data_IF_214416810228
#
_entry.id   IF_214416810228
#
_cell.length_a   1.000
_cell.length_b   1.000
_cell.length_c   1.000
_cell.angle_alpha   90.00
_cell.angle_beta   90.00
_cell.angle_gamma   90.00
#
_symmetry.space_group_name_H-M   'P 1'
#
loop_
_entity.id
_entity.type
_entity.pdbx_description
1 polymer ?
#
# COMPACT_ATOMS: atom_id res chain seq x y z
N UNK A 1 7.46 -3.53 -7.13
CA UNK A 1 6.35 -2.25 -7.44
C UNK A 1 6.99 -1.38 -8.49
N UNK A 2 6.03 -1.13 -9.48
CA UNK A 2 6.58 0.03 -10.96
C UNK A 2 6.54 1.66 -10.30
N UNK A 3 7.05 2.41 -11.04
CA UNK A 3 7.73 3.54 -10.57
C UNK A 3 6.38 4.45 -10.20
N UNK A 4 5.62 4.25 -11.75
CA UNK A 4 4.29 5.03 -12.29
C UNK A 4 2.80 4.34 -10.71
N UNK A 5 2.90 3.47 -10.31
CA UNK A 5 2.19 3.26 -8.76
C UNK A 5 2.51 3.94 -8.03
N UNK A 6 3.31 3.99 -7.46
CA UNK A 6 3.84 5.16 -6.59
C UNK A 6 3.71 6.52 -6.53
N UNK A 7 4.01 7.13 -8.06
CA UNK A 7 3.77 8.39 -8.46
C UNK A 7 2.82 8.76 -8.21
N UNK A 8 1.38 8.05 -8.90
CA UNK A 8 -0.17 7.77 -8.65
C UNK A 8 -0.43 8.07 -7.18
N UNK A 9 -0.16 7.28 -6.72
CA UNK A 9 -0.48 7.17 -5.09
C UNK A 9 -0.04 8.90 -4.43
N UNK A 10 1.35 9.02 -4.52
CA UNK A 10 1.54 10.47 -3.97
C UNK A 10 0.80 11.44 -4.73
N UNK A 11 0.19 11.41 -5.89
CA UNK A 11 -0.39 12.17 -6.63
C UNK A 11 -2.18 12.64 -5.63
N UNK A 12 -2.21 11.21 -5.84
CA UNK A 12 -3.63 11.49 -5.06
C UNK A 12 -3.10 11.66 -3.21
N UNK A 13 -2.65 11.46 -2.60
CA UNK A 13 -1.96 11.88 -1.29
C UNK A 13 -1.77 13.41 -1.27
N UNK A 14 -1.02 13.95 -2.62
CA UNK A 14 -1.28 15.50 -2.55
C UNK A 14 -2.43 16.16 -2.46
N UNK A 15 -3.27 15.60 -3.30
CA UNK A 15 -4.58 16.11 -3.55
C UNK A 15 -5.44 16.27 -2.17
N UNK A 16 -4.90 15.45 -0.80
CA UNK A 16 -5.89 15.24 -0.18
C UNK A 16 -5.74 16.95 1.20
N UNK A 17 -6.84 17.23 0.83
CA UNK A 17 -6.58 18.63 2.08
C UNK A 17 -6.35 18.49 3.18
N UNK A 18 -6.57 17.36 3.88
CA UNK A 18 -7.18 16.86 5.21
C UNK A 18 -5.56 16.68 6.29
N UNK A 19 -5.64 18.20 7.19
CA UNK A 19 -4.33 18.01 7.96
C UNK A 19 -3.60 16.86 8.81
N UNK A 20 -2.44 16.57 9.41
CA UNK A 20 -2.36 15.90 10.12
C UNK A 20 -2.70 14.43 9.68
N UNK A 21 -2.49 13.74 8.32
CA UNK A 21 -3.16 12.21 8.19
C UNK A 21 -2.10 11.45 8.63
N UNK A 22 -2.37 10.36 9.18
CA UNK A 22 -1.88 9.20 9.53
C UNK A 22 -2.43 8.22 8.25
N UNK A 23 -1.19 7.94 7.26
CA UNK A 23 -1.30 6.98 6.33
C UNK A 23 -0.63 5.61 6.53
N UNK A 24 -1.71 4.41 6.42
CA UNK A 24 -1.16 3.31 6.23
C UNK A 24 -1.07 2.73 5.14
N UNK A 25 0.10 2.13 4.86
CA UNK A 25 0.59 0.89 3.62
C UNK A 25 0.82 -0.47 4.09
N UNK A 26 -0.05 -1.50 3.21
CA UNK A 26 -0.28 -2.86 3.04
C UNK A 26 0.85 -3.39 2.29
N UNK A 27 1.33 -4.27 2.85
CA UNK A 27 2.24 -5.07 1.84
C UNK A 27 3.03 -3.56 1.51
N UNK A 28 3.67 -3.26 2.59
CA UNK A 28 4.91 -2.06 2.34
C UNK A 28 6.14 -2.74 1.88
N UNK A 29 6.68 -3.82 2.29
CA UNK A 29 8.12 -4.31 1.51
C UNK A 29 9.13 -3.82 1.99
N UNK A 30 10.05 -3.58 1.23
CA UNK A 30 10.59 -2.22 1.63
C UNK A 30 9.93 -0.94 1.11
N UNK A 31 10.24 -0.16 2.51
CA UNK A 31 9.20 0.87 2.76
C UNK A 31 9.17 2.41 2.04
N UNK A 32 9.69 2.45 0.91
CA UNK A 32 9.82 3.23 -0.24
C UNK A 32 9.08 4.20 -0.55
N UNK A 33 7.59 3.57 -0.40
CA UNK A 33 6.59 4.42 -0.83
C UNK A 33 6.43 5.31 0.75
N UNK A 34 6.32 4.94 1.77
CA UNK A 34 7.05 5.42 3.07
C UNK A 34 7.94 6.67 2.76
N UNK A 35 8.74 6.34 2.21
CA UNK A 35 10.08 7.65 2.58
C UNK A 35 8.98 8.52 1.56
N UNK A 36 8.46 8.49 0.84
CA UNK A 36 7.76 9.48 -0.15
C UNK A 36 6.79 10.66 0.54
N UNK A 37 5.84 9.47 1.31
CA UNK A 37 5.36 10.22 2.37
C UNK A 37 5.99 11.06 3.23
N UNK A 38 7.18 10.90 3.55
CA UNK A 38 7.67 12.00 4.07
C UNK A 38 7.77 13.42 3.27
N UNK A 39 7.71 13.66 2.15
CA UNK A 39 7.61 14.24 1.39
C UNK A 39 6.46 15.41 1.13
N UNK A 40 5.28 14.92 1.78
CA UNK A 40 3.69 15.30 1.77
C UNK A 40 3.98 16.20 3.33
N UNK A 41 3.46 17.26 3.19
CA UNK A 41 3.57 18.74 4.22
C UNK A 41 2.48 17.81 5.37
N UNK A 42 1.34 17.61 4.68
CA UNK A 42 0.08 17.20 5.41
C UNK A 42 -0.17 15.76 6.48
N UNK A 43 1.30 14.99 5.74
CA UNK A 43 1.30 13.34 6.46
C UNK A 43 1.80 13.20 7.65
N UNK A 44 1.87 13.12 9.20
CA UNK A 44 2.06 13.33 10.61
C UNK A 44 2.61 12.13 10.22
N UNK A 45 2.13 10.97 10.55
CA UNK A 45 2.54 9.50 10.76
C UNK A 45 2.24 8.38 9.16
N UNK A 46 3.24 7.47 9.39
CA UNK A 46 2.65 6.50 8.23
C UNK A 46 3.56 5.35 8.93
N UNK A 47 2.30 4.01 8.34
CA UNK A 47 2.26 2.83 8.47
C UNK A 47 2.98 1.49 7.75
N UNK A 48 3.86 1.33 8.02
CA UNK A 48 4.07 0.19 7.14
C UNK A 48 3.69 -1.29 7.40
N UNK A 49 2.71 -2.03 7.14
CA UNK A 49 2.56 -3.21 7.21
C UNK A 49 3.17 -4.59 6.71
N UNK A 50 3.48 -5.54 6.48
CA UNK A 50 3.80 -6.26 6.01
C UNK A 50 3.89 -7.41 6.43
N UNK A 51 3.67 -9.24 6.08
CA UNK A 51 3.90 -10.32 6.22
C UNK A 51 5.50 -10.45 6.33
N UNK A 52 6.12 -10.46 5.76
CA UNK A 52 8.21 -10.44 5.73
C UNK A 52 8.73 -9.81 7.11
N UNK A 53 8.74 -10.38 8.01
CA UNK A 53 9.19 -9.65 8.78
C UNK A 53 10.95 -9.14 8.23
N UNK A 54 11.34 -9.83 7.29
CA UNK A 54 13.14 -10.48 7.21
C UNK A 54 12.96 -8.61 6.62
N UNK A 55 12.33 -8.45 5.18
CA UNK A 55 12.09 -7.27 4.40
C UNK A 55 11.93 -6.36 5.49
N UNK A 56 10.97 -6.37 6.17
CA UNK A 56 10.74 -4.96 7.47
C UNK A 56 11.86 -4.53 7.86
N UNK A 57 12.62 -5.69 8.64
CA UNK A 57 14.24 -5.45 9.11
C UNK A 57 15.02 -4.63 8.43
N UNK A 58 14.69 -4.92 7.07
CA UNK A 58 15.91 -4.55 5.84
C UNK A 58 15.36 -2.58 6.21
N UNK A 59 14.51 -2.59 5.55
CA UNK A 59 13.06 -1.50 5.46
C UNK A 59 13.61 -0.61 6.87
N UNK A 60 13.62 -1.06 7.97
CA UNK A 60 13.72 0.04 9.16
C UNK A 60 15.00 0.42 9.46
N UNK A 61 15.65 -0.05 8.80
CA UNK A 61 17.00 0.17 8.53
C UNK A 61 17.36 1.82 7.50
N UNK A 62 17.01 1.46 6.45
CA UNK A 62 17.16 2.89 5.66
C UNK A 62 15.81 3.56 6.30
N UNK A 63 14.89 3.48 6.23
CA UNK A 63 14.12 4.22 6.82
C UNK A 63 14.48 5.09 7.79
N UNK A 64 15.59 5.20 8.66
CA UNK A 64 15.91 5.26 9.92
C UNK A 64 17.18 6.68 9.30
N UNK A 65 17.80 5.88 8.09
CA UNK A 65 18.81 6.95 7.91
C UNK A 65 17.94 7.68 6.73
N UNK A 66 16.86 8.00 6.01
CA UNK A 66 16.04 8.32 5.26
C UNK A 66 15.45 9.37 6.28
N UNK A 67 15.24 9.37 7.34
CA UNK A 67 14.05 10.02 8.63
C UNK A 67 15.27 10.74 9.20
N UNK A 68 16.73 11.23 8.99
CA UNK A 68 17.71 12.26 9.19
C UNK A 68 17.78 13.12 8.31
N UNK A 69 17.35 13.20 7.08
CA UNK A 69 17.97 13.92 5.78
C UNK A 69 16.15 14.88 5.61
N UNK A 70 15.44 14.84 5.90
CA UNK A 70 14.50 15.32 6.02
C UNK A 70 14.31 16.69 6.39
N UNK A 71 14.07 17.68 6.07
CA UNK A 71 14.19 18.79 6.82
C UNK A 71 12.76 19.10 6.60
N UNK A 72 11.54 19.35 7.72
CA UNK A 72 10.62 20.02 7.96
C UNK A 72 10.24 20.45 8.85
N UNK A 73 9.38 21.21 8.63
CA UNK A 73 8.44 22.30 9.84
C UNK A 73 8.16 21.52 10.55
N UNK A 74 7.28 19.96 10.48
CA UNK A 74 6.68 19.40 11.29
C UNK A 74 7.44 17.89 11.22
N UNK A 75 7.13 17.33 12.81
CA UNK A 75 7.41 15.84 13.07
C UNK A 75 6.89 14.86 11.93
N UNK A 76 7.68 13.95 11.62
CA UNK A 76 7.26 12.72 10.76
C UNK A 76 7.87 11.58 11.89
N UNK A 77 6.44 10.94 12.02
CA UNK A 77 7.00 9.71 11.80
C UNK A 77 6.25 8.70 11.47
N UNK A 78 7.74 7.16 10.78
CA UNK A 78 7.31 6.61 10.71
C UNK A 78 7.78 5.09 11.31
N UNK A 79 6.56 4.16 10.97
CA UNK A 79 6.42 3.13 11.78
C UNK A 79 5.76 1.95 11.04
N UNK A 80 6.63 0.92 11.06
CA UNK A 80 6.69 -0.62 10.61
C UNK A 80 6.18 -1.91 11.65
N UNK A 81 4.98 -2.06 11.36
CA UNK A 81 4.64 -3.36 11.82
C UNK A 81 4.66 -4.62 10.79
N UNK A 82 4.58 -5.73 12.18
CA UNK A 82 4.94 -7.04 11.05
C UNK A 82 3.53 -7.26 11.33
N UNK A 83 2.43 -7.58 10.04
CA UNK A 83 1.28 -8.42 10.40
C UNK A 83 0.60 -8.48 8.99
N UNK A 84 -0.41 -9.04 9.15
CA UNK A 84 -1.56 -9.42 7.90
C UNK A 84 -2.64 -8.85 7.69
N UNK A 85 -2.71 -8.41 6.40
CA UNK A 85 -4.29 -7.37 6.15
C UNK A 85 -5.15 -8.10 6.03
N UNK A 86 -5.35 -9.34 6.56
CA UNK A 86 -6.19 -10.03 6.54
C UNK A 86 -6.66 -10.43 8.37
N UNK A 87 -5.90 -9.42 8.66
CA UNK A 87 -6.08 -9.40 10.41
C UNK A 87 -6.00 -8.25 10.80
N UNK A 88 -7.07 -7.86 11.07
CA UNK A 88 -7.53 -6.11 11.70
C UNK A 88 -6.38 -6.23 13.08
N UNK A 89 -5.85 -4.89 13.29
CA UNK A 89 -4.81 -4.21 14.22
C UNK A 89 -5.33 -3.06 14.74
N UNK A 90 -5.63 -2.85 15.73
CA UNK A 90 -6.24 -2.05 16.80
C UNK A 90 -5.40 -1.06 16.37
N UNK A 91 -4.06 -1.18 16.32
CA UNK A 91 -2.81 -0.17 16.43
C UNK A 91 -3.23 0.78 15.31
N UNK A 92 -4.27 0.10 14.11
CA UNK A 92 -4.45 0.63 12.93
C UNK A 92 -6.06 1.43 12.87
N UNK A 93 -6.47 1.51 14.35
CA UNK A 93 -7.54 2.63 14.78
C UNK A 93 -7.31 4.15 14.25
N UNK A 94 -7.94 5.11 13.68
CA UNK A 94 -7.90 6.33 13.03
C UNK A 94 -7.06 6.09 12.34
N UNK A 95 -6.60 5.58 11.53
CA UNK A 95 -5.68 5.74 10.12
C UNK A 95 -6.93 6.35 8.95
N UNK A 96 -6.46 7.28 8.32
CA UNK A 96 -7.18 8.11 7.39
C UNK A 96 -6.91 7.82 6.05
N UNK A 97 -6.00 7.26 5.93
CA UNK A 97 -5.70 6.72 4.24
C UNK A 97 -5.08 5.11 4.55
N UNK A 98 -5.54 5.00 3.83
CA UNK A 98 -5.26 3.19 3.61
C UNK A 98 -4.77 2.93 2.56
N UNK A 99 -2.82 2.44 1.96
CA UNK A 99 -2.73 2.14 0.48
C UNK A 99 -2.56 0.76 0.54
N UNK A 100 -2.94 -0.45 -0.71
CA UNK A 100 -2.65 -1.83 -0.84
C UNK A 100 -1.82 -1.51 -2.37
N UNK A 101 -1.39 -1.71 -2.28
CA UNK A 101 -0.50 -1.43 -4.13
C UNK A 101 0.30 -2.86 -4.57
N UNK A 102 -0.08 -3.33 -5.24
CA UNK A 102 0.49 -4.91 -5.93
C UNK A 102 0.52 -5.62 -4.60
N UNK A 103 -0.53 -6.35 -4.07
CA UNK A 103 -0.95 -6.83 -2.78
C UNK A 103 -1.69 -8.41 -3.14
N UNK A 104 -3.11 -8.03 -3.53
CA UNK A 104 -4.25 -8.33 -3.56
C UNK A 104 -4.03 -9.77 -4.49
N UNK A 105 -3.38 -9.58 -5.53
CA UNK A 105 -2.85 -10.11 -6.56
C UNK A 105 -2.12 -11.67 -6.00
N UNK A 106 -1.67 -11.70 -5.15
CA UNK A 106 -1.40 -12.82 -4.35
C UNK A 106 -1.87 -13.69 -3.62
N UNK A 107 -3.23 -13.13 -3.40
CA UNK A 107 -3.84 -13.33 -2.27
C UNK A 107 -5.28 -14.55 -2.77
N UNK A 108 -5.13 -15.64 -2.23
CA UNK A 108 -6.48 -16.49 -3.03
C UNK A 108 -8.12 -15.41 -2.00
N UNK A 109 -8.96 -15.46 -3.20
CA UNK A 109 -10.13 -14.86 -3.00
C UNK A 109 -10.92 -13.99 -2.26
N UNK A 110 -10.70 -15.37 -0.67
CA UNK A 110 -11.36 -15.41 0.27
C UNK A 110 -11.16 -14.85 0.87
N UNK A 111 -9.63 -14.64 0.71
CA UNK A 111 -8.64 -13.43 1.70
C UNK A 111 -8.67 -12.10 1.54
N UNK A 112 -8.80 -11.61 -0.13
CA UNK A 112 -9.12 -10.40 -0.39
C UNK A 112 -10.23 -10.17 0.25
N UNK A 113 -11.42 -11.30 0.29
CA UNK A 113 -13.06 -10.73 0.68
C UNK A 113 -12.52 -10.19 2.35
N UNK A 114 -11.64 -10.48 3.09
CA UNK A 114 -11.55 -10.62 4.11
C UNK A 114 -10.16 -9.23 4.52
N UNK A 115 -9.93 -8.84 3.19
CA UNK A 115 -9.04 -7.28 3.05
C UNK A 115 -10.22 -6.16 3.15
N UNK A 116 -11.26 -6.30 2.57
CA UNK A 116 -12.52 -5.73 2.17
C UNK A 116 -13.04 -5.43 3.69
N UNK A 117 -13.36 -6.34 4.53
CA UNK A 117 -13.57 -6.41 5.78
C UNK A 117 -12.86 -5.93 6.66
N UNK A 118 -11.63 -5.76 6.70
CA UNK A 118 -11.03 -5.45 7.59
C UNK A 118 -10.46 -3.78 7.39
N UNK A 119 -10.88 -3.60 6.28
CA UNK A 119 -10.40 -1.94 5.59
C UNK A 119 -11.63 -1.68 5.64
N UNK A 120 -12.70 -1.66 5.33
CA UNK A 120 -13.75 -0.85 4.80
C UNK A 120 -14.60 -0.88 6.28
N UNK A 121 -14.54 -2.04 7.05
CA UNK A 121 -15.22 -2.01 8.17
C UNK A 121 -14.65 -1.93 9.58
N UNK A 122 -13.45 -2.26 9.64
CA UNK A 122 -12.58 -2.06 10.74
C UNK A 122 -12.22 -1.00 10.95
N UNK A 123 -11.18 -0.77 9.83
CA UNK A 123 -10.36 0.43 9.99
C UNK A 123 -11.27 2.12 9.46
N UNK A 124 -11.90 1.90 8.85
CA UNK A 124 -12.69 2.71 7.89
C UNK A 124 -11.96 3.67 7.58
N UNK A 125 -11.25 3.72 6.87
CA UNK A 125 -9.93 5.14 6.43
C UNK A 125 -11.38 5.90 5.52
N UNK A 126 -10.81 7.56 5.64
CA UNK A 126 -11.54 8.42 4.54
C UNK A 126 -11.32 8.34 2.61
N UNK A 127 -9.79 7.34 2.99
CA UNK A 127 -9.24 7.03 1.55
C UNK A 127 -9.06 5.61 1.15
N UNK A 128 -9.33 4.44 0.36
CA UNK A 128 -8.72 3.83 0.67
C UNK A 128 -7.89 3.32 -0.91
N UNK A 129 -6.52 3.29 -1.15
CA UNK A 129 -6.23 3.39 -3.08
C UNK A 129 -5.62 1.79 -2.88
N UNK A 130 -6.11 1.24 -3.94
CA UNK A 130 -5.84 -0.21 -4.30
C UNK A 130 -5.18 -0.16 -5.55
N UNK A 131 -4.13 -0.76 -6.03
CA UNK A 131 -3.98 -1.48 -7.10
C UNK A 131 -3.68 -3.30 -7.70
N UNK A 132 -3.43 -3.62 -8.75
CA UNK A 132 -3.29 -4.91 -9.09
C UNK A 132 -2.94 -4.81 -10.74
N UNK A 133 -2.41 -5.85 -10.83
CA UNK A 133 -1.66 -5.73 -12.27
C UNK A 133 -3.05 -5.90 -12.93
N UNK A 134 -3.28 -4.94 -14.15
CA UNK A 134 -4.57 -5.22 -15.53
C UNK A 134 -4.29 -6.81 -16.29
N UNK A 135 -4.76 -7.39 -16.68
CA UNK A 135 -4.56 -8.40 -16.67
C UNK A 135 -4.80 -8.24 -18.94
N UNK A 136 -6.13 -7.27 -18.78
CA UNK A 136 -5.95 -6.73 -20.37
C UNK A 136 -4.99 -5.93 -20.99
N UNK A 137 -3.79 -5.35 -20.14
CA UNK A 137 -2.20 -5.05 -20.56
C UNK A 137 -1.43 -6.55 -20.85
N UNK A 138 -1.46 -7.56 -20.14
CA UNK A 138 -0.85 -8.51 -20.14
C UNK A 138 0.00 -8.47 -21.68
N UNK A 139 -1.13 -8.38 -22.90
CA UNK A 139 -0.46 -8.86 -24.42
C UNK A 139 0.84 -7.41 -24.87
N UNK A 140 0.88 -6.25 -24.01
CA UNK A 140 1.82 -5.37 -23.86
C UNK A 140 3.64 -6.12 -23.13
N UNK A 141 3.10 -7.02 -22.90
CA UNK A 141 4.49 -7.77 -21.96
C UNK A 141 4.84 -9.14 -23.41
N UNK A 142 3.96 -9.07 -23.95
CA UNK A 142 4.36 -10.36 -25.02
C UNK A 142 3.77 -11.75 -24.32
N UNK A 143 2.72 -11.60 -23.15
CA UNK A 143 2.08 -12.37 -23.01
C UNK A 143 1.01 -13.31 -23.77
N UNK A 144 0.52 -14.20 -23.65
CA UNK A 144 -0.70 -14.84 -24.41
C UNK A 144 -1.64 -15.04 -23.35
N UNK A 145 -3.28 -14.53 -23.78
CA UNK A 145 -3.87 -14.82 -23.33
C UNK A 145 -3.80 -16.21 -22.30
N UNK A 146 -5.07 -15.59 -20.99
CA UNK A 146 -4.74 -16.34 -19.76
C UNK A 146 -3.28 -16.83 -19.05
N UNK A 147 -2.23 -15.92 -20.03
CA UNK A 147 -0.65 -15.60 -18.81
C UNK A 147 -0.82 -15.07 -17.79
N UNK A 148 -0.25 -14.89 -17.00
CA UNK A 148 -0.26 -13.67 -15.78
C UNK A 148 1.52 -13.38 -15.87
N UNK A 149 1.62 -12.23 -15.33
CA UNK A 149 2.99 -11.05 -15.60
C UNK A 149 4.14 -11.88 -14.40
N UNK A 150 3.83 -12.65 -13.49
CA UNK A 150 4.16 -13.14 -12.27
C UNK A 150 3.56 -14.34 -12.05
N UNK A 151 4.47 -15.54 -11.66
CA UNK A 151 4.26 -16.51 -11.24
C UNK A 151 3.78 -17.19 -10.29
N UNK A 152 3.80 -15.84 -9.67
CA UNK A 152 2.96 -15.98 -7.55
C UNK A 152 2.20 -14.98 -7.76
N UNK A 153 1.20 -15.07 -9.02
CA UNK A 153 -0.18 -13.86 -9.09
C UNK A 153 -0.77 -15.71 -8.82
N UNK A 154 -2.21 -15.30 -8.45
CA UNK A 154 -3.11 -15.82 -8.12
C UNK A 154 -4.10 -15.41 -9.33
N UNK A 155 -4.11 -14.02 -9.06
CA UNK A 155 -5.21 -13.62 -9.77
C UNK A 155 -4.68 -12.51 -11.04
N UNK A 156 -5.20 -12.30 -11.81
CA UNK A 156 -4.95 -10.80 -12.91
C UNK A 156 -6.54 -10.19 -13.18
N UNK A 157 -7.06 -9.33 -12.42
CA UNK A 157 -8.38 -8.99 -12.88
C UNK A 157 -8.34 -8.08 -14.24
N UNK A 158 -9.56 -8.02 -15.27
CA UNK A 158 -9.86 -7.07 -15.88
C UNK A 158 -10.66 -5.32 -15.10
N UNK A 159 -10.38 -4.61 -16.06
CA UNK A 159 -10.76 -3.54 -15.33
C UNK A 159 -12.54 -3.74 -14.47
N UNK A 160 -13.08 -4.39 -15.32
CA UNK A 160 -14.51 -4.84 -14.94
C UNK A 160 -14.63 -5.65 -13.80
N UNK A 161 -13.91 -6.68 -13.82
CA UNK A 161 -13.57 -7.31 -12.51
C UNK A 161 -13.19 -7.07 -11.22
N UNK A 162 -12.11 -5.74 -11.62
CA UNK A 162 -11.72 -5.04 -10.21
C UNK A 162 -12.78 -3.79 -10.24
N UNK A 163 -13.75 -3.65 -11.09
CA UNK A 163 -14.57 -2.03 -10.82
C UNK A 163 -15.62 -3.04 -10.17
N UNK A 164 -16.08 -4.58 -10.07
CA UNK A 164 -17.18 -4.98 -9.67
C UNK A 164 -16.64 -5.20 -8.19
N UNK A 165 -15.55 -5.92 -7.85
CA UNK A 165 -14.79 -6.02 -6.46
C UNK A 165 -14.93 -4.60 -5.97
#
# INVERSE_FOLDING_TARGET
MSVQRRDEVVRILRSLEKPNMTVCDFGCGLPDLICRFSSIPNIRRAIGVDIDLATLKIGSNDLQLESQSCRRDSPFQAILYHGDICSYDRRLHGVDVVTCIEVIEHMELNSVDKVVKVVFDQIQPMVAIFSTPNAELNVAFGLQAGQFRHSDHVFEWTREQFSNW
#
